data_IF_006967134644
#
_entry.id   IF_006967134644
#
_cell.length_a   1.000
_cell.length_b   1.000
_cell.length_c   1.000
_cell.angle_alpha   90.00
_cell.angle_beta   90.00
_cell.angle_gamma   90.00
#
_symmetry.space_group_name_H-M   'P 1'
#
loop_
_entity.id
_entity.type
_entity.pdbx_description
1 polymer ?
#
# COMPACT_ATOMS: atom_id res chain seq x y z
N UNK A 1 11.40 15.63 -2.15
CA UNK A 1 11.76 16.72 -3.02
C UNK A 1 11.91 16.82 -4.55
N UNK A 2 12.48 15.62 -4.95
CA UNK A 2 12.49 15.37 -6.55
C UNK A 2 11.05 15.64 -7.23
N UNK A 3 10.02 14.82 -6.26
CA UNK A 3 8.59 15.14 -6.99
C UNK A 3 8.30 17.11 -6.82
N UNK A 4 8.08 17.22 -6.10
CA UNK A 4 8.02 18.51 -5.51
C UNK A 4 8.86 19.58 -6.97
N UNK A 5 9.97 19.46 -7.16
CA UNK A 5 10.85 19.92 -8.24
C UNK A 5 10.15 19.81 -9.32
N UNK A 6 9.66 17.79 -9.86
CA UNK A 6 9.01 17.98 -10.81
C UNK A 6 7.35 18.70 -11.31
N UNK A 7 6.95 19.58 -10.02
CA UNK A 7 5.61 19.79 -10.05
C UNK A 7 4.49 19.07 -9.80
N UNK A 8 4.87 17.96 -9.46
CA UNK A 8 3.64 16.91 -8.72
C UNK A 8 3.14 17.57 -7.45
N UNK A 9 1.61 16.76 -7.09
CA UNK A 9 1.11 17.39 -6.07
C UNK A 9 0.71 16.33 -4.79
N UNK A 10 1.26 14.83 -5.81
CA UNK A 10 0.99 13.95 -5.05
C UNK A 10 1.79 13.14 -4.84
N UNK A 11 2.06 12.16 -4.32
CA UNK A 11 3.13 11.11 -4.01
C UNK A 11 1.97 9.63 -3.35
N UNK A 12 1.90 7.98 -4.26
CA UNK A 12 1.61 7.30 -3.63
C UNK A 12 2.36 6.38 -3.91
N UNK A 13 1.74 5.25 -2.84
CA UNK A 13 2.90 4.02 -2.31
C UNK A 13 1.65 3.07 -2.03
N UNK A 14 2.28 1.70 -2.63
CA UNK A 14 1.26 0.60 -2.27
C UNK A 14 2.80 -0.30 -1.08
N UNK A 15 2.31 -0.83 -0.18
CA UNK A 15 2.63 -0.89 0.70
C UNK A 15 2.26 -2.70 1.17
N UNK A 16 3.43 -3.71 1.06
CA UNK A 16 2.94 -5.02 1.14
C UNK A 16 3.52 -5.68 2.66
N UNK A 17 3.79 -4.64 3.61
CA UNK A 17 4.60 -5.02 4.63
C UNK A 17 4.30 -4.12 5.61
N UNK A 18 4.02 -4.68 6.67
CA UNK A 18 3.94 -3.96 7.81
C UNK A 18 5.39 -2.90 7.94
N UNK A 19 6.22 -2.98 7.80
CA UNK A 19 7.64 -2.31 7.63
C UNK A 19 7.24 -1.08 7.25
N UNK A 20 6.91 -1.34 5.73
CA UNK A 20 6.77 0.00 4.98
C UNK A 20 6.03 0.54 5.02
N UNK A 21 4.45 0.10 5.25
CA UNK A 21 3.41 0.77 5.95
C UNK A 21 3.83 1.99 7.39
N UNK A 22 4.28 1.07 8.15
CA UNK A 22 4.61 2.15 9.62
C UNK A 22 5.43 2.94 8.57
N UNK A 23 6.68 2.85 8.06
CA UNK A 23 7.50 3.73 7.20
C UNK A 23 6.80 5.05 6.82
N UNK A 24 5.70 4.72 5.82
CA UNK A 24 5.06 5.29 5.43
C UNK A 24 4.04 6.69 6.48
N UNK A 25 3.61 6.03 7.68
CA UNK A 25 2.87 6.86 8.70
C UNK A 25 3.89 7.85 9.07
N UNK A 26 4.92 7.42 9.53
CA UNK A 26 6.09 8.33 9.95
C UNK A 26 6.44 9.50 9.36
N UNK A 27 6.45 9.19 8.17
CA UNK A 27 6.57 10.19 6.90
C UNK A 27 5.32 11.48 6.88
N UNK A 28 4.31 11.34 7.69
CA UNK A 28 2.86 11.45 7.09
C UNK A 28 2.15 11.49 5.98
N UNK A 29 2.07 9.84 5.89
CA UNK A 29 1.20 9.80 4.55
C UNK A 29 -0.46 9.20 5.56
N UNK A 30 -1.08 9.31 4.88
CA UNK A 30 -2.29 8.47 4.84
C UNK A 30 -2.72 6.88 4.21
N UNK A 31 -3.15 6.19 5.02
CA UNK A 31 -3.49 5.37 4.54
C UNK A 31 -5.16 5.09 4.00
N UNK A 32 -5.65 4.96 2.82
CA UNK A 32 -6.23 5.37 1.47
C UNK A 32 -7.28 4.65 1.40
N UNK A 33 -6.66 2.66 1.28
CA UNK A 33 -6.46 1.63 1.11
C UNK A 33 -6.30 0.50 1.36
N UNK A 34 -6.66 -0.60 1.83
CA UNK A 34 -6.55 -1.85 2.44
C UNK A 34 -7.12 -2.76 1.52
N UNK A 35 -6.48 -4.49 1.02
CA UNK A 35 -6.85 -4.91 0.31
C UNK A 35 -5.93 -6.36 0.87
N UNK A 36 -7.32 -6.97 1.35
CA UNK A 36 -6.94 -8.19 2.17
C UNK A 36 -6.21 -9.47 1.17
N UNK A 37 -5.30 -10.03 0.71
CA UNK A 37 -5.14 -11.34 0.15
C UNK A 37 -6.60 -11.73 0.59
N UNK A 38 -7.07 -12.44 1.44
CA UNK A 38 -7.79 -13.32 1.48
C UNK A 38 -9.37 -12.89 0.59
N UNK A 39 -9.17 -11.93 0.23
CA UNK A 39 -10.83 -11.33 0.05
C UNK A 39 -10.73 -10.81 -1.52
N UNK A 40 -8.92 -11.10 -2.29
CA UNK A 40 -8.72 -10.96 -3.73
C UNK A 40 -8.91 -11.98 -4.22
N UNK A 41 -9.91 -12.39 -4.90
CA UNK A 41 -9.86 -13.45 -4.97
C UNK A 41 -10.17 -14.45 -6.44
N UNK A 42 -9.32 -15.65 -7.58
CA UNK A 42 -9.98 -15.45 -8.23
C UNK A 42 -11.46 -16.09 -9.14
N UNK A 43 -11.56 -16.34 -10.27
CA UNK A 43 -13.20 -16.92 -10.48
C UNK A 43 -13.81 -18.24 -10.00
N UNK A 44 -12.65 -18.49 -9.62
CA UNK A 44 -13.13 -19.55 -8.69
C UNK A 44 -13.20 -19.93 -7.61
N UNK A 45 -12.92 -18.29 -6.87
CA UNK A 45 -12.90 -18.09 -5.66
C UNK A 45 -11.98 -18.10 -4.55
N UNK A 46 -10.64 -18.61 -5.39
CA UNK A 46 -9.06 -19.19 -4.30
C UNK A 46 -8.85 -17.50 -4.44
N UNK A 47 -8.06 -17.78 -3.71
CA UNK A 47 -7.22 -16.06 -2.97
C UNK A 47 -6.05 -15.86 -3.85
N UNK A 48 -6.11 -15.16 -4.95
CA UNK A 48 -5.10 -14.78 -6.19
C UNK A 48 -3.23 -14.51 -5.23
N UNK A 49 -3.57 -14.12 -4.33
CA UNK A 49 -2.05 -13.84 -3.76
C UNK A 49 -2.31 -14.47 -2.57
N UNK A 50 -1.11 -15.73 -2.12
CA UNK A 50 -0.91 -16.34 -1.28
C UNK A 50 0.44 -16.30 -0.31
N UNK A 51 1.01 -15.24 -0.09
CA UNK A 51 2.42 -14.66 0.56
C UNK A 51 2.43 -14.96 1.89
N UNK A 52 3.74 -15.31 2.14
CA UNK A 52 4.15 -16.14 3.56
C UNK A 52 3.64 -15.48 4.72
N UNK A 53 3.10 -15.74 5.49
CA UNK A 53 3.04 -15.38 7.56
C UNK A 53 4.85 -14.08 7.29
N UNK A 54 4.34 -12.73 7.79
CA UNK A 54 3.35 -11.87 8.26
C UNK A 54 2.29 -11.24 7.10
N UNK A 55 2.58 -11.41 6.15
CA UNK A 55 2.01 -10.92 5.00
C UNK A 55 0.57 -11.40 4.78
N UNK A 56 -0.47 -10.13 4.81
CA UNK A 56 -1.72 -10.52 4.73
C UNK A 56 -2.79 -9.66 4.08
N UNK A 57 -2.22 -8.45 3.88
CA UNK A 57 -2.76 -7.43 3.07
C UNK A 57 -2.07 -6.41 2.44
N UNK A 58 -2.72 -5.72 1.35
CA UNK A 58 -1.48 -4.69 0.54
C UNK A 58 -2.08 -3.57 1.26
N UNK A 59 -1.39 -2.24 0.95
CA UNK A 59 -1.97 -0.56 1.81
C UNK A 59 -1.75 -0.16 0.75
N UNK A 60 -2.64 0.71 0.27
CA UNK A 60 -2.22 2.04 -0.52
C UNK A 60 -1.98 3.49 0.37
N UNK A 61 -1.19 3.84 0.35
CA UNK A 61 -0.98 5.23 0.88
C UNK A 61 -0.77 6.57 -0.17
N UNK A 62 -1.16 7.79 0.57
CA UNK A 62 -0.92 8.88 -0.46
C UNK A 62 -0.24 10.22 0.65
N UNK A 63 0.58 11.12 0.13
CA UNK A 63 0.57 12.18 0.46
C UNK A 63 0.95 13.79 -0.21
N UNK A 64 0.07 14.30 0.21
CA UNK A 64 -0.08 15.44 -0.51
C UNK A 64 1.49 16.25 -0.72
N UNK A 65 1.89 16.89 -1.35
CA UNK A 65 3.49 17.44 -1.91
C UNK A 65 3.95 18.89 -1.22
#
# INVERSE_FOLDING_TARGET
>A
DMCKGLGYDLLRTDCSSHFTAKLCKSFGFEKIYELKYSDYLDENGKPVFTPEQPHNAMTTWIKML
#
